data_IF_356401715730
#
_entry.id   IF_356401715730
#
_cell.length_a   1.000
_cell.length_b   1.000
_cell.length_c   1.000
_cell.angle_alpha   90.00
_cell.angle_beta   90.00
_cell.angle_gamma   90.00
#
_symmetry.space_group_name_H-M   'P 1'
#
loop_
_entity.id
_entity.type
_entity.pdbx_description
1 polymer ?
#
# COMPACT_ATOMS: atom_id res chain seq x y z
N UNK A 1 -23.02 24.00 14.62
CA UNK A 1 -24.16 22.98 13.41
C UNK A 1 -24.17 21.74 13.63
N UNK A 2 -25.63 21.42 13.43
CA UNK A 2 -26.08 19.78 13.66
C UNK A 2 -25.61 18.85 12.59
N UNK A 3 -24.43 18.06 12.49
CA UNK A 3 -24.05 17.36 11.64
C UNK A 3 -25.84 16.37 10.51
N UNK A 4 -25.58 16.67 9.66
CA UNK A 4 -26.74 15.97 9.14
C UNK A 4 -26.89 13.77 9.16
N UNK A 5 -25.65 13.88 10.23
CA UNK A 5 -25.35 12.33 10.31
C UNK A 5 -24.91 12.44 11.69
N UNK A 6 -25.61 11.62 12.81
CA UNK A 6 -25.16 11.63 14.45
C UNK A 6 -24.26 10.47 14.57
N UNK A 7 -24.57 9.44 14.07
CA UNK A 7 -23.99 7.88 14.47
C UNK A 7 -23.55 7.68 13.24
N UNK A 8 -22.39 6.72 13.30
CA UNK A 8 -21.52 6.00 12.01
C UNK A 8 -21.07 5.21 12.52
N UNK A 9 -21.23 3.71 11.90
CA UNK A 9 -20.39 2.80 11.99
C UNK A 9 -19.03 2.68 10.90
N UNK A 10 -18.14 2.38 10.98
CA UNK A 10 -16.97 1.88 10.47
C UNK A 10 -16.47 0.43 10.74
N UNK A 11 -16.54 -0.02 9.41
CA UNK A 11 -16.54 -2.04 9.38
C UNK A 11 -15.05 -2.30 8.64
N UNK A 12 -14.07 -2.49 9.88
CA UNK A 12 -12.72 -2.66 9.88
C UNK A 12 -11.73 -1.52 10.11
N UNK A 13 -11.03 -1.76 10.96
CA UNK A 13 -10.93 -0.68 12.23
C UNK A 13 -8.42 -0.65 12.09
N UNK A 14 -8.65 -1.20 10.51
CA UNK A 14 -7.35 -0.99 10.53
C UNK A 14 -6.74 0.42 9.31
N UNK A 15 -6.04 0.72 8.74
CA UNK A 15 -4.86 1.69 8.22
C UNK A 15 -6.09 2.69 8.04
N UNK A 16 -7.18 2.01 7.19
CA UNK A 16 -8.05 3.68 6.61
C UNK A 16 -8.85 3.58 7.66
N UNK A 17 -9.85 2.34 8.17
CA UNK A 17 -11.04 2.66 8.92
C UNK A 17 -10.71 3.69 10.35
N UNK A 18 -9.49 3.10 10.94
CA UNK A 18 -9.41 3.70 12.45
C UNK A 18 -8.93 5.33 12.03
N UNK A 19 -8.12 5.55 11.20
CA UNK A 19 -8.44 7.22 11.11
C UNK A 19 -9.26 7.77 10.80
N UNK A 20 -10.16 7.16 9.86
CA UNK A 20 -11.31 7.74 9.37
C UNK A 20 -12.71 7.94 10.46
N UNK A 21 -12.36 6.78 11.44
CA UNK A 21 -13.12 6.98 12.68
C UNK A 21 -12.95 7.91 13.90
N UNK A 22 -11.87 7.88 13.95
CA UNK A 22 -11.01 9.08 14.92
C UNK A 22 -11.32 10.58 14.66
N UNK A 23 -11.16 10.94 13.02
CA UNK A 23 -10.86 12.19 12.42
C UNK A 23 -12.88 12.16 12.32
N UNK A 24 -13.62 11.56 12.11
CA UNK A 24 -15.06 11.50 12.32
C UNK A 24 -15.56 11.86 13.46
N UNK A 25 -15.59 11.40 14.94
CA UNK A 25 -15.33 11.40 16.08
C UNK A 25 -14.99 12.68 16.59
N UNK A 26 -13.65 13.07 15.71
CA UNK A 26 -13.08 14.67 16.41
C UNK A 26 -14.10 16.03 15.96
N UNK A 27 -15.03 15.68 15.07
CA UNK A 27 -16.17 16.60 14.28
C UNK A 27 -17.31 16.70 14.84
N UNK A 28 -17.36 15.78 16.42
CA UNK A 28 -18.37 15.42 16.80
C UNK A 28 -19.37 14.33 16.91
N UNK A 29 -19.15 13.82 15.54
CA UNK A 29 -20.08 12.72 15.14
C UNK A 29 -20.02 11.31 16.10
N UNK A 30 -20.87 10.25 17.15
CA UNK A 30 -20.66 9.24 17.56
C UNK A 30 -20.29 8.37 16.55
N UNK A 31 -19.41 7.45 16.60
CA UNK A 31 -18.84 6.37 15.57
C UNK A 31 -18.44 5.10 16.76
N UNK A 32 -18.74 4.16 15.81
CA UNK A 32 -19.11 2.66 16.55
C UNK A 32 -17.91 2.19 15.50
N UNK A 33 -17.03 1.99 16.03
CA UNK A 33 -15.59 1.13 15.11
C UNK A 33 -15.92 -0.34 15.41
N UNK A 34 -15.64 -1.09 13.80
CA UNK A 34 -16.14 -2.64 14.12
C UNK A 34 -14.95 -3.20 13.61
N UNK A 35 -14.48 -4.15 14.66
CA UNK A 35 -13.57 -4.76 13.85
C UNK A 35 -13.49 -6.58 14.73
N UNK A 36 -13.12 -7.79 13.58
CA UNK A 36 -13.51 -9.07 14.19
C UNK A 36 -12.57 -8.81 15.03
N UNK A 37 -11.08 -8.13 14.79
CA UNK A 37 -9.84 -8.65 15.32
C UNK A 37 -10.14 -8.20 16.99
N UNK A 38 -10.34 -9.05 18.15
CA UNK A 38 -10.34 -8.73 19.59
C UNK A 38 -9.62 -7.62 20.16
N UNK A 39 -8.31 -8.41 19.67
CA UNK A 39 -7.28 -7.71 20.71
C UNK A 39 -6.92 -6.45 19.78
N UNK A 40 -7.79 -5.90 18.30
CA UNK A 40 -7.80 -4.60 18.24
C UNK A 40 -8.73 -3.72 18.60
N UNK A 41 -9.99 -4.82 18.96
CA UNK A 41 -10.98 -3.51 19.42
C UNK A 41 -10.67 -3.36 21.01
N UNK A 42 -9.90 -4.10 22.36
CA UNK A 42 -9.47 -3.95 23.22
C UNK A 42 -8.26 -2.61 22.97
N UNK A 43 -7.59 -2.54 22.48
CA UNK A 43 -6.76 -2.19 22.09
C UNK A 43 -7.29 -0.46 21.96
N UNK A 44 -7.93 -0.20 20.83
CA UNK A 44 -8.89 0.98 20.73
C UNK A 44 -9.89 1.40 21.73
N UNK A 45 -10.36 0.77 23.11
CA UNK A 45 -11.13 1.24 23.97
C UNK A 45 -10.63 1.22 24.90
N UNK A 46 -8.98 1.27 24.94
CA UNK A 46 -8.46 1.33 25.99
C UNK A 46 -7.61 3.11 25.00
N UNK A 47 -8.08 3.73 24.16
CA UNK A 47 -7.36 4.97 23.93
C UNK A 47 -6.27 4.59 22.87
N UNK A 48 -6.09 3.14 22.69
CA UNK A 48 -4.44 3.18 22.23
C UNK A 48 -4.73 2.39 20.54
N UNK A 49 -3.76 2.78 19.87
CA UNK A 49 -3.38 2.22 18.33
C UNK A 49 -2.31 0.91 18.15
N UNK A 50 -3.27 0.21 17.23
CA UNK A 50 -2.64 -1.20 17.14
C UNK A 50 -1.49 -1.13 16.24
N UNK A 51 -1.30 -0.03 15.46
CA UNK A 51 -0.36 0.40 14.38
C UNK A 51 0.42 1.34 14.59
N UNK A 52 1.96 2.03 14.25
CA UNK A 52 2.53 3.19 14.12
C UNK A 52 1.83 4.18 12.47
N UNK A 53 1.77 5.49 13.58
CA UNK A 53 0.91 6.63 12.35
C UNK A 53 0.97 7.44 12.95
N UNK A 54 1.69 8.74 12.65
CA UNK A 54 1.90 10.08 13.55
C UNK A 54 0.68 10.49 13.52
N UNK A 55 0.53 11.37 14.98
CA UNK A 55 -0.45 12.01 15.17
C UNK A 55 -2.28 11.60 15.78
N UNK A 56 -2.04 10.10 15.08
CA UNK A 56 -3.28 8.95 15.22
C UNK A 56 -3.73 8.81 16.78
N UNK A 57 -2.73 8.12 17.57
CA UNK A 57 -2.75 8.24 18.78
C UNK A 57 -3.34 9.24 20.24
N UNK A 58 -3.15 9.95 19.56
CA UNK A 58 -3.56 11.51 20.06
C UNK A 58 -5.06 11.73 19.79
N UNK A 59 -5.21 11.23 18.40
CA UNK A 59 -6.87 11.71 18.16
C UNK A 59 -7.42 10.26 18.49
N UNK A 60 -6.98 9.45 18.28
CA UNK A 60 -8.29 8.00 18.96
C UNK A 60 -8.18 8.21 20.58
N UNK A 61 -6.70 8.48 21.00
CA UNK A 61 -7.37 8.73 22.57
C UNK A 61 -7.85 9.59 23.29
N UNK A 62 -8.25 11.05 22.48
CA UNK A 62 -9.73 12.13 22.12
C UNK A 62 -10.31 11.71 22.23
N UNK A 63 -10.93 10.62 21.14
CA UNK A 63 -11.85 10.40 20.47
C UNK A 63 -12.81 9.54 21.65
N UNK A 64 -11.85 8.58 22.20
CA UNK A 64 -12.49 7.70 23.53
C UNK A 64 -12.69 8.22 24.58
N UNK A 65 -11.54 9.26 25.12
CA UNK A 65 -12.13 9.22 26.13
C UNK A 65 -13.15 10.56 26.72
N UNK A 66 -13.68 11.10 24.74
CA UNK A 66 -14.91 11.58 24.82
C UNK A 66 -16.06 11.22 24.55
N UNK A 67 -16.18 10.04 24.46
CA UNK A 67 -17.18 9.06 24.14
C UNK A 67 -17.58 9.05 23.19
N UNK A 68 -16.52 9.90 21.96
CA UNK A 68 -17.26 9.85 20.55
C UNK A 68 -16.86 8.73 19.73
N UNK A 69 -15.68 7.87 20.21
CA UNK A 69 -15.23 6.77 19.78
C UNK A 69 -15.26 5.41 20.89
N UNK A 70 -16.14 4.49 20.13
CA UNK A 70 -16.11 3.16 20.80
C UNK A 70 -16.12 1.85 19.66
N UNK A 71 -15.04 0.99 19.61
CA UNK A 71 -14.77 -0.15 19.38
C UNK A 71 -15.77 -1.39 19.92
N UNK A 72 -16.13 -2.49 18.84
CA UNK A 72 -17.00 -3.25 18.79
C UNK A 72 -16.74 -4.27 17.96
N UNK A 73 -17.05 -5.46 18.51
CA UNK A 73 -17.09 -6.65 17.38
C UNK A 73 -18.08 -7.04 16.78
N UNK A 74 -19.16 -6.65 16.69
CA UNK A 74 -20.82 -6.63 16.29
C UNK A 74 -21.08 -5.70 15.89
N UNK A 75 -21.41 -5.43 14.47
CA UNK A 75 -22.17 -3.49 14.44
C UNK A 75 -23.51 -3.20 15.00
N UNK A 76 -23.71 -2.08 14.94
CA UNK A 76 -25.20 -1.62 15.84
C UNK A 76 -25.95 -0.81 14.69
N UNK A 77 -27.07 -0.32 15.00
CA UNK A 77 -28.01 0.81 14.13
C UNK A 77 -26.92 2.10 14.13
N UNK A 78 -26.89 2.19 12.71
CA UNK A 78 -26.07 3.88 12.90
C UNK A 78 -26.94 4.70 11.39
N UNK A 79 -26.95 5.53 11.06
CA UNK A 79 -27.31 6.30 9.94
C UNK A 79 -26.40 6.28 8.73
N UNK A 80 -25.02 5.58 8.80
CA UNK A 80 -24.03 5.65 7.71
C UNK A 80 -23.17 4.62 8.16
N UNK A 81 -22.57 3.45 7.43
CA UNK A 81 -21.98 2.40 7.76
C UNK A 81 -20.79 2.50 6.45
N UNK A 82 -19.58 2.88 6.66
CA UNK A 82 -18.57 3.04 5.98
C UNK A 82 -17.88 1.07 6.24
N UNK A 83 -18.08 0.83 4.82
CA UNK A 83 -16.51 -0.76 5.13
C UNK A 83 -15.42 0.23 4.34
N UNK A 84 -14.34 -0.67 5.39
CA UNK A 84 -13.07 -0.25 5.18
C UNK A 84 -12.06 -1.64 5.49
N UNK A 85 -13.02 -3.16 5.18
CA UNK A 85 -11.58 -3.84 5.22
C UNK A 85 -10.70 -4.25 3.86
N UNK A 86 -10.23 -5.04 4.14
CA UNK A 86 -9.11 -5.90 3.21
C UNK A 86 -10.11 -6.26 1.82
N UNK A 87 -9.18 -6.35 0.68
CA UNK A 87 -9.61 -6.84 -0.75
C UNK A 87 -8.06 -7.91 -1.19
N UNK A 88 -7.43 -8.82 -0.42
CA UNK A 88 -6.09 -9.43 -0.90
C UNK A 88 -6.66 -10.00 -2.44
N UNK A 89 -5.29 -10.25 -3.00
CA UNK A 89 -5.71 -11.34 -3.81
C UNK A 89 -5.57 -12.61 -3.70
N UNK A 90 -6.29 -13.30 -4.05
CA UNK A 90 -6.33 -14.90 -4.20
C UNK A 90 -4.55 -15.82 -5.04
N UNK A 91 -4.41 -16.77 -4.58
CA UNK A 91 -3.46 -17.46 -5.26
C UNK A 91 -3.79 -16.99 -7.08
N UNK A 92 -4.44 -17.50 -7.21
CA UNK A 92 -4.33 -17.27 -8.72
C UNK A 92 -4.95 -15.72 -9.30
N UNK A 93 -4.30 -14.44 -8.45
CA UNK A 93 -4.23 -12.88 -8.88
C UNK A 93 -5.76 -12.32 -8.85
N UNK A 94 -6.63 -13.44 -8.67
CA UNK A 94 -8.08 -12.80 -8.49
C UNK A 94 -8.30 -11.84 -7.58
N UNK A 95 -9.45 -11.34 -7.31
CA UNK A 95 -9.73 -10.70 -6.03
C UNK A 95 -10.02 -11.49 -5.22
N UNK A 96 -10.06 -11.29 -3.82
CA UNK A 96 -10.85 -11.91 -2.84
C UNK A 96 -11.76 -10.54 -2.37
N UNK A 97 -12.71 -10.91 -2.21
CA UNK A 97 -14.12 -10.05 -2.22
C UNK A 97 -14.86 -10.35 -0.77
N UNK A 98 -14.39 -12.01 -0.10
CA UNK A 98 -15.17 -12.56 0.75
C UNK A 98 -14.91 -11.55 2.21
N UNK A 99 -13.95 -10.54 2.51
CA UNK A 99 -14.32 -10.02 3.59
C UNK A 99 -15.69 -8.54 3.52
N UNK A 100 -15.72 -8.13 2.12
CA UNK A 100 -16.85 -7.46 2.03
C UNK A 100 -17.74 -8.03 1.72
N UNK A 101 -17.92 -9.53 1.31
CA UNK A 101 -19.39 -10.22 1.52
C UNK A 101 -19.79 -10.31 3.30
N UNK A 102 -18.38 -10.56 3.64
CA UNK A 102 -18.51 -10.72 5.42
C UNK A 102 -19.02 -9.66 6.01
N UNK A 103 -18.39 -8.26 5.59
CA UNK A 103 -19.17 -7.10 6.24
C UNK A 103 -20.14 -6.55 5.71
N UNK A 104 -20.96 -6.74 4.41
CA UNK A 104 -21.92 -7.09 4.12
C UNK A 104 -23.13 -7.87 5.43
N UNK A 105 -22.89 -9.16 4.91
CA UNK A 105 -23.53 -10.18 6.25
C UNK A 105 -23.55 -9.07 7.78
N UNK A 106 -22.94 -8.76 7.98
CA UNK A 106 -22.46 -8.74 9.68
C UNK A 106 -23.89 -7.35 9.71
N UNK A 107 -23.58 -6.27 8.74
CA UNK A 107 -24.67 -4.72 8.58
C UNK A 107 -25.72 -5.07 8.58
N UNK A 108 -26.28 -6.20 7.58
CA UNK A 108 -27.89 -6.92 7.32
C UNK A 108 -28.55 -6.17 8.04
N UNK A 109 -28.36 -6.98 9.60
CA UNK A 109 -29.17 -7.86 10.58
C UNK A 109 -29.62 -6.10 10.77
N UNK A 110 -28.84 -4.82 10.88
CA UNK A 110 -28.77 -3.69 11.99
C UNK A 110 -29.32 -2.42 10.23
N UNK A 111 -29.52 -2.77 9.59
CA UNK A 111 -29.90 -2.03 8.57
C UNK A 111 -31.40 -1.26 8.44
N UNK A 112 -31.02 0.13 8.25
CA UNK A 112 -32.53 0.82 8.40
C UNK A 112 -32.65 1.69 7.43
N UNK A 113 -34.29 1.75 6.54
CA UNK A 113 -34.54 2.86 5.69
C UNK A 113 -34.31 4.22 5.99
N UNK A 114 -33.04 4.51 5.11
CA UNK A 114 -32.66 6.16 4.95
C UNK A 114 -31.07 5.97 5.55
N UNK A 115 -30.47 4.51 5.45
CA UNK A 115 -29.11 4.33 6.14
C UNK A 115 -28.10 4.77 4.24
N UNK A 116 -26.96 5.00 4.32
CA UNK A 116 -25.81 5.58 3.80
C UNK A 116 -25.22 3.89 4.05
N UNK A 117 -24.43 3.18 2.98
CA UNK A 117 -23.20 2.45 2.72
C UNK A 117 -22.48 2.80 1.69
N UNK A 118 -21.10 3.28 2.44
CA UNK A 118 -19.57 3.58 1.81
C UNK A 118 -18.72 2.38 1.80
N UNK A 119 -19.00 1.82 0.37
CA UNK A 119 -17.44 1.43 0.36
C UNK A 119 -16.47 2.14 -0.31
N UNK A 120 -15.20 1.95 0.89
CA UNK A 120 -14.00 2.78 1.18
C UNK A 120 -12.58 1.86 0.31
N UNK A 121 -12.99 0.18 0.71
CA UNK A 121 -12.16 -0.61 -0.20
C UNK A 121 -11.69 -0.68 -1.06
N UNK A 122 -10.38 -0.91 -1.65
CA UNK A 122 -10.36 -0.91 -3.18
C UNK A 122 -11.07 -2.20 -3.62
N UNK A 123 -11.58 -2.06 -4.66
CA UNK A 123 -12.55 -3.03 -5.29
C UNK A 123 -12.56 -2.89 -6.81
N UNK A 124 -12.81 -3.73 -7.38
CA UNK A 124 -12.87 -3.87 -8.84
C UNK A 124 -13.85 -3.29 -8.99
N UNK A 125 -14.42 -3.01 -10.60
CA UNK A 125 -15.43 -1.90 -11.14
C UNK A 125 -17.11 -3.15 -11.27
N UNK A 126 -17.67 -2.52 -10.54
CA UNK A 126 -18.67 -3.22 -10.46
C UNK A 126 -19.47 -3.85 -8.98
N UNK A 127 -18.78 -3.77 -8.02
CA UNK A 127 -18.60 -3.94 -6.30
C UNK A 127 -19.56 -3.57 -5.61
N UNK A 128 -19.70 -2.12 -5.55
CA UNK A 128 -20.67 -1.18 -5.16
C UNK A 128 -22.40 -2.33 -5.73
N UNK A 129 -22.14 -2.29 -6.88
CA UNK A 129 -23.68 -2.74 -7.24
C UNK A 129 -23.85 -4.33 -7.21
N UNK A 130 -22.91 -5.04 -7.10
CA UNK A 130 -22.65 -6.58 -6.38
C UNK A 130 -22.86 -6.21 -4.94
N UNK A 131 -22.80 -5.33 -4.12
CA UNK A 131 -22.91 -5.44 -2.75
C UNK A 131 -24.46 -5.06 -2.28
N UNK A 132 -24.66 -4.35 -3.28
CA UNK A 132 -26.24 -3.60 -3.31
C UNK A 132 -27.24 -5.22 -3.43
N UNK A 133 -26.85 -5.55 -4.76
CA UNK A 133 -27.63 -7.06 -4.75
C UNK A 133 -27.68 -7.98 -3.48
N UNK A 134 -26.59 -8.66 -3.37
CA UNK A 134 -26.18 -9.17 -1.69
C UNK A 134 -27.46 -8.74 -0.94
N UNK A 135 -26.83 -7.52 -0.62
CA UNK A 135 -27.75 -6.90 0.90
C UNK A 135 -29.31 -6.96 0.75
N UNK A 136 -30.01 -6.48 -0.82
CA UNK A 136 -31.17 -7.30 -0.93
C UNK A 136 -31.45 -8.25 -0.91
N UNK A 137 -31.02 -9.65 -1.18
CA UNK A 137 -31.18 -10.62 -0.45
C UNK A 137 -30.91 -10.98 0.76
N UNK A 138 -30.56 -10.29 1.70
CA UNK A 138 -30.69 -10.26 2.61
C UNK A 138 -31.14 -9.69 3.65
N UNK A 139 -32.22 -8.43 3.17
CA UNK A 139 -33.23 -7.98 3.32
C UNK A 139 -34.00 -7.16 2.44
N UNK A 140 -34.85 -8.43 2.02
CA UNK A 140 -35.64 -8.38 1.01
C UNK A 140 -37.34 -7.15 1.57
N UNK A 141 -37.08 -7.04 2.96
CA UNK A 141 -37.92 -6.00 3.12
C UNK A 141 -37.50 -4.55 2.66
N UNK A 142 -36.48 -4.37 2.66
CA UNK A 142 -36.01 -2.94 1.99
C UNK A 142 -35.44 -2.77 0.53
N UNK A 143 -35.54 -1.41 0.32
CA UNK A 143 -35.23 -1.45 -1.40
C UNK A 143 -34.06 -0.98 -1.40
N UNK A 144 -33.18 -1.02 -2.63
CA UNK A 144 -31.68 -0.61 -2.88
C UNK A 144 -31.87 0.00 -4.19
N UNK A 145 -30.41 0.57 -4.26
CA UNK A 145 -30.52 1.61 -6.00
C UNK A 145 -30.09 0.60 -6.45
N UNK A 146 -29.81 -0.60 -6.61
CA UNK A 146 -29.74 -1.36 -8.34
C UNK A 146 -31.07 -1.78 -9.26
N UNK A 147 -31.95 -1.75 -8.18
CA UNK A 147 -33.53 -1.97 -8.32
C UNK A 147 -34.29 -0.97 -8.45
N UNK A 148 -34.23 -0.28 -7.52
CA UNK A 148 -35.29 0.58 -6.73
C UNK A 148 -34.74 2.18 -7.51
N UNK A 149 -33.29 2.45 -8.05
CA UNK A 149 -32.72 3.71 -8.32
C UNK A 149 -32.96 4.56 -7.07
N UNK A 150 -33.43 6.04 -7.73
CA UNK A 150 -33.51 7.02 -6.81
C UNK A 150 -34.65 6.63 -5.51
N UNK A 151 -35.33 6.32 -5.96
CA UNK A 151 -36.38 5.59 -4.81
C UNK A 151 -35.82 4.75 -3.74
N UNK A 152 -34.97 4.21 -3.51
CA UNK A 152 -34.23 3.11 -2.99
C UNK A 152 -33.99 3.52 -1.33
N UNK A 153 -34.59 2.59 -0.20
CA UNK A 153 -34.29 3.06 0.51
C UNK A 153 -33.46 3.05 1.36
N UNK A 154 -32.59 2.39 0.84
CA UNK A 154 -30.90 2.52 1.44
C UNK A 154 -29.66 3.13 -0.07
N UNK A 155 -29.14 4.01 0.39
CA UNK A 155 -28.14 4.55 -0.24
C UNK A 155 -26.70 3.58 -0.12
N UNK A 156 -26.47 3.89 -1.51
CA UNK A 156 -25.08 3.16 -1.77
C UNK A 156 -24.18 3.99 -2.29
N UNK A 157 -22.69 3.87 -1.86
CA UNK A 157 -21.59 5.16 -2.60
C UNK A 157 -20.25 4.19 -3.00
N UNK A 158 -19.69 4.20 -3.78
CA UNK A 158 -18.42 4.40 -3.25
C UNK A 158 -17.35 5.72 -2.95
N UNK A 159 -16.40 5.47 -2.46
CA UNK A 159 -15.52 6.13 -2.02
C UNK A 159 -13.80 6.02 -1.70
N UNK A 160 -13.31 5.93 -2.49
CA UNK A 160 -11.90 5.27 -2.24
C UNK A 160 -10.75 5.72 -1.42
N UNK A 161 -10.10 5.50 -0.60
CA UNK A 161 -8.81 5.93 0.19
C UNK A 161 -7.54 6.36 -0.60
N UNK A 162 -7.23 7.27 -0.24
CA UNK A 162 -5.92 8.23 -1.22
C UNK A 162 -4.88 8.30 -0.42
N UNK A 163 -5.10 7.81 0.58
CA UNK A 163 -3.82 8.77 1.58
C UNK A 163 -2.30 7.45 1.61
N UNK A 164 -1.30 8.46 2.27
CA UNK A 164 0.37 7.91 2.25
C UNK A 164 -0.04 7.80 3.96
N UNK A 165 0.59 6.42 4.28
CA UNK A 165 1.24 6.14 5.70
C UNK A 165 2.03 7.32 5.73
N UNK A 166 2.05 7.53 7.19
CA UNK A 166 2.91 8.52 7.51
C UNK A 166 2.61 10.01 7.26
N UNK A 167 1.15 10.29 6.78
CA UNK A 167 0.34 11.29 6.44
C UNK A 167 -1.14 11.17 6.55
N UNK A 168 -1.40 10.34 6.98
CA UNK A 168 -2.94 9.53 7.04
C UNK A 168 -3.62 10.86 7.69
N UNK A 169 -3.62 11.34 8.66
CA UNK A 169 -4.81 12.69 9.39
C UNK A 169 -4.73 13.64 8.60
N UNK A 170 -3.54 13.78 8.01
CA UNK A 170 -3.52 15.09 7.09
C UNK A 170 -4.48 14.89 6.38
N UNK A 171 -3.79 14.42 5.74
CA UNK A 171 -4.61 13.96 3.88
C UNK A 171 -6.09 13.37 3.77
N UNK A 172 -6.71 12.63 4.77
CA UNK A 172 -7.61 12.18 5.28
C UNK A 172 -8.76 13.73 5.08
N UNK A 173 -8.19 15.19 5.69
CA UNK A 173 -8.83 15.94 6.06
C UNK A 173 -8.44 17.22 3.89
N UNK A 174 -7.45 16.92 3.74
CA UNK A 174 -6.90 17.74 2.69
C UNK A 174 -7.17 17.30 1.71
N UNK A 175 -6.83 16.33 1.10
CA UNK A 175 -7.15 15.32 -0.37
C UNK A 175 -8.82 15.39 -0.64
N UNK A 176 -8.51 15.94 -2.31
CA UNK A 176 -10.03 15.62 -3.00
C UNK A 176 -10.50 14.62 -2.63
N UNK A 177 -11.81 14.25 -2.73
CA UNK A 177 -12.61 13.05 -2.71
C UNK A 177 -13.41 12.88 -4.08
N UNK A 178 -13.00 11.47 -4.36
CA UNK A 178 -13.87 10.84 -5.84
C UNK A 178 -14.73 10.18 -4.74
N UNK A 179 -16.44 10.55 -5.56
CA UNK A 179 -17.52 9.76 -4.52
C UNK A 179 -18.44 9.65 -5.49
N UNK A 180 -18.12 7.82 -5.69
CA UNK A 180 -19.19 7.58 -6.85
C UNK A 180 -20.27 6.93 -6.40
N UNK A 181 -21.98 7.24 -6.73
CA UNK A 181 -22.87 6.62 -6.28
C UNK A 181 -23.74 5.91 -7.02
N UNK A 182 -24.15 4.67 -6.84
CA UNK A 182 -25.18 3.98 -7.41
C UNK A 182 -26.07 4.62 -8.36
N UNK A 183 -26.66 5.95 -7.42
CA UNK A 183 -27.63 6.63 -7.85
C UNK A 183 -26.87 8.63 -7.73
N UNK A 184 -27.40 9.35 -8.60
CA UNK A 184 -26.80 10.72 -8.33
C UNK A 184 -27.32 10.91 -6.45
N UNK A 185 -28.46 10.69 -5.91
CA UNK A 185 -28.80 11.06 -4.47
C UNK A 185 -28.10 9.85 -3.58
N UNK A 186 -27.00 8.91 -4.30
CA UNK A 186 -26.50 8.07 -3.33
C UNK A 186 -24.98 9.10 -3.21
N UNK A 187 -24.40 9.63 -4.49
CA UNK A 187 -23.23 10.32 -4.43
C UNK A 187 -23.84 11.58 -3.22
N UNK A 188 -24.67 12.12 -3.91
CA UNK A 188 -25.07 13.39 -2.96
C UNK A 188 -25.17 13.36 -1.30
N UNK A 189 -25.63 11.67 -0.89
CA UNK A 189 -25.78 11.41 0.22
C UNK A 189 -24.31 11.32 0.65
N UNK A 190 -23.28 10.56 0.08
CA UNK A 190 -21.87 10.62 0.35
C UNK A 190 -21.56 11.66 0.83
N UNK A 191 -21.40 12.68 -0.36
CA UNK A 191 -21.11 14.08 0.15
C UNK A 191 -21.23 14.67 1.35
N UNK A 192 -22.60 14.64 1.68
CA UNK A 192 -23.21 14.91 2.96
C UNK A 192 -21.90 14.19 4.48
N UNK A 193 -21.74 13.17 3.63
CA UNK A 193 -21.18 12.74 5.18
C UNK A 193 -19.09 12.76 5.06
N UNK A 194 -18.81 13.16 3.96
CA UNK A 194 -17.40 13.08 3.80
C UNK A 194 -17.23 14.87 4.07
N UNK A 195 -18.06 15.72 3.59
CA UNK A 195 -17.85 17.13 3.69
C UNK A 195 -18.00 17.44 5.27
N UNK A 196 -18.27 16.55 6.42
CA UNK A 196 -18.04 16.77 8.06
C UNK A 196 -16.63 16.76 8.27
N UNK A 197 -15.83 16.07 7.58
CA UNK A 197 -13.96 16.50 7.74
C UNK A 197 -13.26 17.31 6.66
N UNK A 198 -13.55 16.32 5.40
CA UNK A 198 -13.21 16.76 4.14
C UNK A 198 -12.96 18.57 3.81
N UNK A 199 -11.87 18.86 3.76
CA UNK A 199 -12.17 19.90 3.26
C UNK A 199 -11.39 19.99 1.89
N UNK A 200 -11.00 19.08 0.95
CA UNK A 200 -10.23 19.00 -0.18
C UNK A 200 -11.82 19.02 -0.88
N UNK A 201 -11.97 19.22 -2.62
CA UNK A 201 -12.54 19.54 -3.40
C UNK A 201 -13.48 17.91 -3.15
N UNK A 202 -15.16 17.62 -3.20
CA UNK A 202 -15.38 16.41 -2.90
C UNK A 202 -16.03 16.44 -4.56
N UNK A 203 -15.62 15.34 -5.89
CA UNK A 203 -16.02 14.98 -7.23
C UNK A 203 -16.87 13.96 -6.99
N UNK A 204 -18.23 14.67 -7.20
CA UNK A 204 -19.61 13.39 -7.71
C UNK A 204 -19.68 12.69 -8.76
N UNK A 205 -19.81 11.47 -9.27
CA UNK A 205 -19.67 10.71 -10.45
C UNK A 205 -20.42 9.11 -9.81
N UNK A 206 -20.92 8.35 -10.89
CA UNK A 206 -20.87 7.12 -10.75
C UNK A 206 -20.14 5.70 -10.39
N UNK A 207 -20.61 5.13 -9.82
CA UNK A 207 -19.69 4.58 -8.69
C UNK A 207 -18.46 3.48 -9.62
N UNK A 208 -19.13 3.05 -10.75
CA UNK A 208 -18.09 2.53 -11.65
C UNK A 208 -16.75 3.28 -12.22
N UNK A 209 -17.29 4.36 -12.66
CA UNK A 209 -16.40 5.32 -12.71
C UNK A 209 -15.15 5.63 -11.26
N UNK A 210 -15.74 5.80 -10.10
CA UNK A 210 -15.03 5.94 -8.68
C UNK A 210 -14.07 4.36 -8.95
N UNK A 211 -14.70 3.16 -8.39
CA UNK A 211 -13.59 2.48 -8.91
C UNK A 211 -12.52 2.00 -9.68
N UNK A 212 -13.02 2.40 -11.07
CA UNK A 212 -11.78 2.15 -11.82
C UNK A 212 -10.84 3.32 -11.83
N UNK A 213 -11.39 4.88 -11.24
CA UNK A 213 -10.41 5.86 -10.94
C UNK A 213 -9.30 5.59 -10.04
N UNK A 214 -10.09 4.80 -8.71
CA UNK A 214 -9.03 4.35 -7.96
C UNK A 214 -7.68 3.51 -8.33
N UNK A 215 -8.19 2.78 -9.09
CA UNK A 215 -7.37 1.14 -9.80
C UNK A 215 -6.47 1.75 -10.99
N UNK A 216 -6.85 2.93 -11.53
CA UNK A 216 -6.21 3.61 -12.41
C UNK A 216 -4.69 4.61 -11.79
N UNK A 217 -4.88 4.62 -10.65
CA UNK A 217 -4.01 5.45 -10.64
C UNK A 217 -2.81 4.89 -9.67
N UNK A 218 -2.79 3.58 -8.90
CA UNK A 218 -2.07 2.36 -9.02
C UNK A 218 -1.68 1.36 -9.98
N UNK A 219 -2.43 1.47 -11.21
CA UNK A 219 -2.39 1.15 -12.38
C UNK A 219 -0.89 1.69 -13.08
N UNK A 220 -1.61 3.38 -13.47
CA UNK A 220 -0.55 4.37 -13.71
C UNK A 220 0.90 4.26 -12.93
N UNK A 221 0.89 4.52 -11.90
CA UNK A 221 1.93 4.37 -10.94
C UNK A 221 2.97 2.80 -11.42
N UNK A 222 2.11 1.96 -11.40
CA UNK A 222 2.93 0.45 -11.68
C UNK A 222 3.58 0.59 -13.19
N UNK A 223 2.79 0.78 -14.04
CA UNK A 223 3.24 1.18 -15.25
C UNK A 223 4.45 1.64 -15.30
N UNK A 224 4.53 3.04 -15.05
CA UNK A 224 5.52 3.75 -14.94
C UNK A 224 6.93 3.29 -14.21
N UNK A 225 6.91 2.40 -13.23
CA UNK A 225 7.74 1.52 -12.21
C UNK A 225 8.30 0.11 -13.28
N UNK A 226 7.37 -0.03 -14.06
CA UNK A 226 7.34 -1.21 -14.71
C UNK A 226 8.75 -0.99 -16.00
N UNK A 227 8.54 0.47 -16.94
CA UNK A 227 9.20 1.43 -17.97
C UNK A 227 10.60 0.95 -16.84
N UNK A 228 10.63 1.90 -15.84
CA UNK A 228 11.76 2.14 -15.22
C UNK A 228 12.96 1.24 -14.68
N UNK A 229 12.07 -0.27 -14.06
CA UNK A 229 12.77 -1.62 -13.84
C UNK A 229 13.36 -1.73 -15.27
N UNK A 230 12.61 -2.30 -16.31
CA UNK A 230 12.84 -2.59 -17.94
C UNK A 230 14.20 -2.17 -18.20
N UNK A 231 14.32 -0.65 -18.33
CA UNK A 231 15.22 0.41 -18.83
C UNK A 231 16.61 0.07 -18.11
N UNK A 232 16.51 -0.39 -16.66
CA UNK A 232 17.62 -0.73 -15.46
C UNK A 232 17.73 -1.86 -16.33
N UNK A 233 17.02 -3.27 -16.37
CA UNK A 233 17.36 -4.54 -17.08
C UNK A 233 18.36 -4.32 -18.14
N UNK A 234 17.88 -3.39 -19.48
CA UNK A 234 18.73 -2.97 -20.43
C UNK A 234 19.75 -2.67 -20.56
N UNK A 235 19.69 -1.61 -19.51
CA UNK A 235 21.21 -0.83 -19.07
C UNK A 235 22.27 -1.99 -18.51
N UNK A 236 21.82 -2.35 -17.40
CA UNK A 236 22.59 -3.46 -16.95
C UNK A 236 22.95 -4.31 -18.30
N UNK A 237 22.38 -4.97 -19.33
CA UNK A 237 22.86 -5.77 -20.72
C UNK A 237 23.78 -4.70 -21.68
N UNK A 238 23.30 -3.50 -21.48
CA UNK A 238 24.14 -2.91 -22.51
C UNK A 238 25.55 -2.46 -21.47
N UNK A 239 25.74 -2.32 -20.37
CA UNK A 239 26.35 -1.90 -19.62
C UNK A 239 26.73 -0.45 -19.53
N UNK A 240 25.23 0.19 -19.15
CA UNK A 240 24.86 1.51 -19.25
C UNK A 240 24.56 1.71 -17.23
N UNK A 241 24.63 3.19 -17.09
CA UNK A 241 24.61 3.65 -15.92
C UNK A 241 23.00 4.52 -16.47
N UNK A 242 21.95 3.92 -15.76
CA UNK A 242 20.53 3.90 -16.28
C UNK A 242 20.30 5.10 -14.73
N UNK A 243 20.60 5.38 -14.00
CA UNK A 243 20.45 6.86 -13.46
C UNK A 243 20.82 7.59 -14.30
N UNK A 244 22.21 7.58 -15.00
CA UNK A 244 22.52 8.57 -16.05
C UNK A 244 21.31 8.64 -16.99
N UNK A 245 21.27 7.53 -17.54
CA UNK A 245 20.16 7.46 -18.71
C UNK A 245 19.01 7.95 -18.08
N UNK A 246 18.39 7.67 -17.15
CA UNK A 246 17.51 8.75 -16.74
C UNK A 246 17.32 10.08 -16.78
N UNK A 247 18.39 10.61 -16.07
CA UNK A 247 18.71 11.96 -15.17
C UNK A 247 18.69 12.74 -16.90
N UNK A 248 19.10 12.11 -18.04
CA UNK A 248 19.13 13.24 -18.91
C UNK A 248 18.16 12.66 -19.82
N UNK A 249 17.54 11.87 -19.75
CA UNK A 249 16.12 11.98 -20.56
C UNK A 249 14.88 12.62 -19.76
N UNK A 250 15.35 12.73 -18.71
CA UNK A 250 13.92 13.61 -17.89
C UNK A 250 14.27 15.18 -17.42
N UNK A 251 15.86 15.88 -18.57
CA UNK A 251 15.87 17.12 -19.38
C UNK A 251 14.98 17.22 -20.40
N UNK A 252 14.30 16.36 -20.94
CA UNK A 252 12.57 16.30 -22.22
C UNK A 252 11.38 17.01 -21.05
N UNK A 253 11.26 17.73 -21.32
CA UNK A 253 10.10 18.12 -21.24
C UNK A 253 8.61 17.82 -20.60
N UNK A 254 8.30 16.84 -21.32
CA UNK A 254 7.20 16.04 -21.59
C UNK A 254 7.92 14.51 -20.75
N UNK A 255 9.11 14.03 -20.40
CA UNK A 255 9.44 13.36 -19.85
C UNK A 255 9.66 13.31 -18.35
N UNK A 256 9.25 12.13 -17.77
CA UNK A 256 9.34 11.61 -16.14
C UNK A 256 9.39 10.14 -15.45
N UNK A 257 10.52 10.02 -15.86
CA UNK A 257 10.90 8.58 -15.97
C UNK A 257 10.81 8.43 -14.30
N UNK A 258 10.22 7.78 -14.16
CA UNK A 258 10.67 6.92 -12.06
C UNK A 258 11.96 6.17 -11.82
N UNK A 259 12.39 6.29 -10.58
CA UNK A 259 13.37 5.63 -10.38
C UNK A 259 13.01 3.71 -10.21
N UNK A 260 13.72 3.30 -10.70
CA UNK A 260 14.00 1.61 -10.85
C UNK A 260 14.43 1.24 -9.08
N UNK A 261 13.82 -0.01 -8.91
CA UNK A 261 14.11 -0.48 -7.47
C UNK A 261 14.39 -2.27 -8.00
N UNK A 262 14.20 -3.11 -6.75
CA UNK A 262 14.40 -4.08 -6.93
C UNK A 262 13.00 -5.00 -7.18
N UNK A 263 11.96 -4.08 -7.11
CA UNK A 263 10.93 -5.12 -7.20
C UNK A 263 9.74 -3.59 -7.14
N UNK A 264 8.51 -4.29 -6.99
CA UNK A 264 7.22 -3.48 -6.80
C UNK A 264 6.47 -4.21 -5.63
N UNK A 265 6.72 -3.59 -4.03
CA UNK A 265 5.97 -4.56 -3.32
C UNK A 265 5.37 -3.55 -2.38
N UNK A 266 4.46 -3.78 -1.30
CA UNK A 266 2.92 -3.47 -0.84
C UNK A 266 2.12 -3.90 -1.09
N UNK A 267 0.63 -3.70 -0.38
CA UNK A 267 -0.62 -3.81 -0.71
C UNK A 267 -1.05 -3.34 -1.83
N UNK A 268 -0.61 -2.57 -2.27
CA UNK A 268 -1.94 -1.30 -2.85
C UNK A 268 -0.97 -1.60 -4.49
N UNK A 269 -0.03 -1.53 -4.95
CA UNK A 269 0.63 -1.26 -6.38
C UNK A 269 0.97 -2.29 -6.60
N UNK A 270 1.26 -3.34 -6.00
CA UNK A 270 1.57 -4.72 -6.29
C UNK A 270 0.24 -5.43 -7.20
N UNK A 271 -1.02 -5.13 -6.04
CA UNK A 271 -2.34 -6.09 -6.34
C UNK A 271 -3.56 -5.10 -7.06
N UNK A 272 -3.54 -3.49 -6.85
CA UNK A 272 -4.44 -3.30 -7.78
C UNK A 272 -5.01 -2.83 -9.37
N UNK A 273 -3.47 -3.15 -10.07
CA UNK A 273 -3.98 -3.76 -11.24
C UNK A 273 -4.23 -4.97 -11.95
N UNK A 274 -4.04 -5.90 -11.09
CA UNK A 274 -4.47 -7.58 -11.19
C UNK A 274 -6.24 -7.27 -11.23
N UNK A 275 -7.21 -6.16 -10.89
CA UNK A 275 -8.36 -6.15 -10.61
C UNK A 275 -8.76 -5.32 -11.71
N UNK A 276 -7.93 -4.80 -12.66
CA UNK A 276 -8.33 -4.34 -13.82
C UNK A 276 -8.18 -5.00 -15.01
N UNK A 277 -7.13 -6.31 -14.41
CA UNK A 277 -6.60 -7.63 -15.48
C UNK A 277 -8.01 -8.30 -15.39
N UNK A 278 -8.62 -9.19 -14.03
CA UNK A 278 -9.35 -9.72 -13.69
C UNK A 278 -10.48 -9.43 -14.59
N UNK A 279 -10.85 -8.00 -14.63
CA UNK A 279 -12.06 -7.36 -15.19
C UNK A 279 -12.39 -7.42 -16.35
N UNK A 280 -10.72 -7.22 -17.54
CA UNK A 280 -11.08 -7.43 -18.63
C UNK A 280 -9.54 -7.74 -19.20
N UNK A 281 -9.40 -8.78 -19.28
CA UNK A 281 -8.19 -9.46 -19.29
C UNK A 281 -7.88 -9.48 -20.89
N UNK A 282 -8.58 -8.86 -21.64
CA UNK A 282 -8.52 -8.94 -23.29
C UNK A 282 -7.58 -7.32 -23.42
N UNK A 283 -8.44 -6.72 -22.62
CA UNK A 283 -8.01 -5.21 -23.28
C UNK A 283 -6.83 -4.63 -22.24
N UNK A 284 -6.41 -5.54 -20.92
CA UNK A 284 -5.27 -4.95 -20.09
C UNK A 284 -3.93 -5.42 -20.42
N UNK A 285 -3.66 -5.34 -21.65
CA UNK A 285 -2.46 -5.76 -22.22
C UNK A 285 -1.26 -5.48 -21.58
N UNK A 286 -1.28 -4.27 -21.58
CA UNK A 286 -0.05 -3.41 -21.17
C UNK A 286 0.10 -3.36 -19.43
N UNK A 287 -0.47 -3.55 -18.41
CA UNK A 287 -1.20 -3.38 -17.55
C UNK A 287 -0.51 -4.71 -16.85
N UNK A 288 -0.97 -5.56 -17.27
CA UNK A 288 -0.47 -6.95 -17.31
C UNK A 288 0.65 -7.29 -17.67
N UNK A 289 0.77 -7.05 -18.52
CA UNK A 289 3.22 -7.06 -19.05
C UNK A 289 3.65 -6.03 -17.94
N UNK A 290 3.27 -5.09 -17.21
CA UNK A 290 3.73 -4.07 -16.51
C UNK A 290 4.03 -4.74 -15.04
N UNK A 291 2.99 -5.43 -15.01
CA UNK A 291 3.07 -6.32 -13.75
C UNK A 291 4.31 -7.54 -13.93
N UNK A 292 3.87 -8.19 -14.86
CA UNK A 292 4.87 -9.43 -15.46
C UNK A 292 6.39 -8.56 -15.23
N UNK A 293 6.89 -7.36 -15.46
CA UNK A 293 7.61 -6.81 -15.61
C UNK A 293 8.32 -6.83 -14.40
N UNK A 294 7.65 -6.03 -13.28
CA UNK A 294 7.70 -5.94 -11.68
C UNK A 294 8.07 -7.41 -11.41
N UNK A 295 7.25 -8.22 -11.63
CA UNK A 295 7.06 -9.25 -11.10
C UNK A 295 8.40 -10.33 -11.12
N UNK A 296 8.87 -9.85 -12.17
CA UNK A 296 10.17 -10.52 -12.66
C UNK A 296 11.83 -9.96 -12.14
N UNK A 297 11.48 -8.06 -11.87
CA UNK A 297 12.48 -7.86 -11.50
C UNK A 297 13.47 -8.21 -9.89
N UNK A 298 13.03 -9.05 -8.94
CA UNK A 298 13.46 -9.58 -8.38
C UNK A 298 14.76 -10.72 -8.85
N UNK A 299 13.81 -11.28 -9.53
CA UNK A 299 14.70 -12.93 -10.05
C UNK A 299 15.99 -12.30 -11.02
N UNK A 300 15.97 -10.71 -11.68
CA UNK A 300 17.42 -9.85 -12.53
C UNK A 300 17.87 -9.73 -11.29
N UNK A 301 18.02 -9.15 -10.15
CA UNK A 301 18.38 -8.72 -9.09
C UNK A 301 19.16 -9.76 -8.54
N UNK A 302 18.93 -10.87 -8.26
CA UNK A 302 18.95 -12.54 -7.72
C UNK A 302 20.16 -12.76 -8.91
N UNK A 303 19.80 -13.02 -9.98
CA UNK A 303 20.99 -13.11 -11.13
C UNK A 303 22.09 -12.73 -11.28
N UNK A 304 22.02 -11.21 -10.78
CA UNK A 304 22.73 -10.27 -10.55
C UNK A 304 23.79 -10.46 -9.57
N UNK A 305 23.35 -10.92 -8.24
CA UNK A 305 24.20 -11.03 -7.40
C UNK A 305 24.91 -12.45 -6.84
N UNK A 306 24.34 -13.54 -8.34
CA UNK A 306 24.68 -14.80 -8.06
C UNK A 306 25.97 -14.73 -9.03
N UNK A 307 26.03 -14.03 -10.10
CA UNK A 307 26.96 -13.71 -11.01
C UNK A 307 28.40 -13.21 -10.10
N UNK A 308 28.35 -12.39 -9.41
CA UNK A 308 29.26 -11.58 -8.14
C UNK A 308 29.40 -12.45 -7.50
N UNK A 309 28.83 -13.76 -6.83
CA UNK A 309 28.85 -14.67 -5.90
C UNK A 309 29.93 -15.59 -6.08
N UNK A 310 29.62 -16.02 -6.97
CA UNK A 310 30.62 -17.19 -7.82
C UNK A 310 32.01 -16.53 -7.99
N UNK A 311 32.42 -15.46 -7.90
CA UNK A 311 33.96 -15.01 -7.93
C UNK A 311 34.34 -15.58 -6.63
N UNK A 312 33.52 -15.77 -5.34
CA UNK A 312 34.32 -16.26 -4.13
C UNK A 312 34.29 -17.35 -3.90
N UNK A 313 34.99 -18.09 -3.57
CA UNK A 313 34.43 -19.31 -2.81
C UNK A 313 33.30 -19.84 -1.77
N UNK A 314 33.47 -18.61 -0.69
CA UNK A 314 32.76 -18.49 0.29
C UNK A 314 32.03 -17.44 0.67
N UNK A 315 31.47 -16.80 -0.63
CA UNK A 315 30.93 -15.59 0.01
C UNK A 315 30.05 -14.52 1.06
N UNK A 316 30.21 -13.84 1.48
CA UNK A 316 29.53 -13.39 2.57
C UNK A 316 28.50 -11.92 1.78
N UNK A 317 27.47 -12.37 1.93
CA UNK A 317 26.72 -11.06 1.07
C UNK A 317 25.77 -10.25 2.16
N UNK A 318 25.80 -8.93 2.47
CA UNK A 318 24.92 -8.37 3.07
C UNK A 318 23.59 -7.73 2.46
N UNK A 319 22.54 -7.89 2.86
CA UNK A 319 21.74 -7.64 2.33
C UNK A 319 20.96 -5.93 3.31
N UNK A 320 20.96 -4.97 2.57
CA UNK A 320 20.40 -3.97 3.06
C UNK A 320 19.23 -3.60 2.87
N UNK A 321 18.30 -3.73 4.16
CA UNK A 321 16.69 -3.54 4.05
C UNK A 321 16.15 -4.61 3.55
N UNK A 322 15.18 -4.43 4.09
CA UNK A 322 13.98 -5.96 3.88
C UNK A 322 12.64 -5.38 3.62
N UNK A 323 12.50 -4.31 4.11
CA UNK A 323 11.12 -3.51 4.12
C UNK A 323 11.02 -2.96 2.56
N UNK A 324 9.11 -2.98 2.25
CA UNK A 324 8.80 -2.75 1.07
C UNK A 324 8.94 -1.31 0.29
N UNK A 325 9.58 -0.67 1.39
CA UNK A 325 9.88 1.14 1.45
C UNK A 325 11.07 1.55 2.13
N UNK A 326 11.25 2.70 2.02
CA UNK A 326 12.48 2.97 2.70
C UNK A 326 11.47 3.75 4.25
N UNK A 327 12.40 3.75 5.59
CA UNK A 327 11.33 3.91 6.49
C UNK A 327 10.60 3.65 7.31
N UNK A 328 10.10 2.71 7.14
CA UNK A 328 9.07 1.69 7.23
C UNK A 328 9.04 0.67 7.65
N UNK A 329 8.32 -0.30 9.00
CA UNK A 329 8.48 -1.03 9.30
C UNK A 329 7.47 -2.70 8.78
N UNK A 330 6.94 -2.66 7.56
CA UNK A 330 6.54 -3.21 6.70
C UNK A 330 7.02 -4.06 5.50
N UNK A 331 6.86 -5.47 5.88
CA UNK A 331 7.35 -6.25 5.41
C UNK A 331 6.70 -6.95 4.37
N UNK A 332 5.26 -6.09 3.85
CA UNK A 332 3.98 -7.50 3.46
C UNK A 332 4.54 -6.98 1.34
N UNK A 333 4.62 -8.39 0.62
CA UNK A 333 4.80 -8.15 -0.71
C UNK A 333 6.25 -7.63 -0.89
N UNK A 334 7.11 -7.77 -0.10
CA UNK A 334 8.69 -6.79 0.04
C UNK A 334 9.34 -7.92 -1.06
N UNK A 335 10.24 -7.09 -2.16
CA UNK A 335 10.83 -7.52 -3.26
C UNK A 335 12.34 -7.77 -2.54
N UNK A 336 12.75 -7.18 -1.26
CA UNK A 336 13.89 -6.94 -0.60
C UNK A 336 13.97 -8.25 0.39
N UNK A 337 12.84 -8.82 0.51
CA UNK A 337 12.37 -9.63 1.68
C UNK A 337 13.06 -10.89 1.15
N UNK A 338 11.96 -11.03 -0.52
CA UNK A 338 11.87 -11.75 -1.51
C UNK A 338 13.21 -12.59 -1.56
N UNK A 339 14.25 -11.50 -2.35
CA UNK A 339 15.66 -11.32 -2.88
C UNK A 339 16.65 -12.30 -1.82
N UNK A 340 16.13 -11.46 -0.42
CA UNK A 340 16.89 -12.37 0.68
C UNK A 340 16.70 -13.58 1.34
N UNK A 341 15.37 -14.17 0.88
CA UNK A 341 15.07 -15.37 1.15
C UNK A 341 15.56 -16.25 0.04
N UNK A 342 15.20 -15.82 -1.28
CA UNK A 342 16.14 -16.42 -2.26
C UNK A 342 17.38 -16.68 -2.12
N UNK A 343 18.11 -16.14 -1.93
CA UNK A 343 19.76 -16.28 -1.85
C UNK A 343 20.17 -16.91 -0.91
N UNK A 344 19.45 -17.13 0.34
CA UNK A 344 19.32 -17.89 1.75
C UNK A 344 19.04 -18.95 0.92
N UNK A 345 17.95 -19.45 0.54
CA UNK A 345 18.04 -21.00 -0.02
C UNK A 345 18.75 -21.13 -0.81
N UNK A 346 18.80 -20.86 -2.17
CA UNK A 346 20.01 -21.19 -2.92
C UNK A 346 21.48 -21.29 -2.36
N UNK A 347 21.64 -20.79 -1.07
CA UNK A 347 22.80 -20.80 -0.62
C UNK A 347 24.23 -20.87 -1.30
N UNK A 348 23.66 -19.38 -1.92
CA UNK A 348 24.79 -18.03 -2.56
C UNK A 348 25.58 -18.01 -1.84
N UNK A 349 25.98 -18.03 -0.26
CA UNK A 349 27.00 -17.87 0.58
C UNK A 349 26.09 -17.52 1.95
N UNK A 350 27.24 -17.12 2.67
CA UNK A 350 26.70 -16.88 4.30
C UNK A 350 25.48 -15.05 3.74
N UNK A 351 24.61 -14.83 4.21
CA UNK A 351 23.97 -14.00 4.25
C UNK A 351 23.67 -13.06 5.60
N UNK A 352 23.93 -12.11 5.47
CA UNK A 352 24.18 -10.84 6.53
C UNK A 352 22.42 -10.06 6.36
N UNK A 353 21.66 -9.82 7.35
CA UNK A 353 20.47 -9.20 6.83
C UNK A 353 20.57 -8.29 7.60
N UNK A 354 20.55 -6.86 7.39
CA UNK A 354 20.36 -5.58 7.96
C UNK A 354 19.13 -4.87 7.66
N UNK A 355 18.26 -5.13 8.82
CA UNK A 355 17.03 -3.82 8.86
C UNK A 355 16.91 -2.61 9.85
N UNK A 356 16.86 -1.60 9.82
CA UNK A 356 16.81 -0.90 11.36
C UNK A 356 15.77 -0.50 11.30
N UNK A 357 14.36 -0.40 10.62
CA UNK A 357 13.43 -0.45 11.58
C UNK A 357 12.46 -1.56 11.77
N UNK A 358 13.15 -2.55 12.02
CA UNK A 358 12.78 -4.56 12.59
C UNK A 358 13.28 -4.91 13.64
N UNK A 359 12.62 -5.13 14.95
CA UNK A 359 13.75 -5.48 16.10
C UNK A 359 13.87 -7.00 15.93
N UNK A 360 13.20 -7.91 14.89
CA UNK A 360 13.77 -9.29 14.99
C UNK A 360 13.33 -10.14 13.42
N UNK A 361 14.21 -10.89 13.36
CA UNK A 361 13.69 -11.57 12.17
C UNK A 361 12.70 -11.88 11.44
N UNK A 362 12.28 -11.60 10.51
CA UNK A 362 10.96 -12.25 9.86
C UNK A 362 10.98 -13.56 10.31
N UNK A 363 10.18 -14.02 10.39
CA UNK A 363 9.53 -15.94 10.13
C UNK A 363 9.92 -16.60 8.92
N UNK A 364 9.95 -16.13 7.87
CA UNK A 364 10.12 -16.12 6.83
C UNK A 364 12.12 -16.22 6.29
N UNK A 365 12.90 -15.52 7.04
CA UNK A 365 14.30 -15.53 7.43
C UNK A 365 14.91 -16.40 8.26
N UNK A 366 13.92 -16.56 9.30
CA UNK A 366 14.51 -17.70 10.54
C UNK A 366 14.86 -19.03 10.26
N UNK A 367 14.63 -19.65 8.93
CA UNK A 367 14.28 -21.00 9.15
C UNK A 367 15.25 -21.29 8.26
N UNK A 368 16.72 -19.73 7.85
CA UNK A 368 17.60 -20.13 7.22
C UNK A 368 18.75 -20.17 7.95
N UNK A 369 19.93 -21.07 8.22
CA UNK A 369 21.12 -21.35 8.88
C UNK A 369 21.98 -20.81 8.64
N UNK A 370 22.27 -20.10 6.91
CA UNK A 370 23.57 -19.31 6.46
C UNK A 370 23.20 -18.01 6.33
N UNK A 371 21.50 -17.59 7.37
CA UNK A 371 21.45 -16.86 7.18
C UNK A 371 21.64 -15.66 8.73
N UNK A 372 21.81 -14.37 9.05
CA UNK A 372 22.37 -13.71 10.61
C UNK A 372 21.68 -12.93 9.98
N UNK A 373 20.69 -11.93 11.42
CA UNK A 373 20.25 -10.68 11.18
C UNK A 373 21.24 -9.94 12.24
N UNK A 374 21.72 -8.71 11.79
CA UNK A 374 22.93 -8.05 12.80
C UNK A 374 22.96 -6.66 12.30
N UNK A 375 23.78 -5.53 12.46
CA UNK A 375 23.32 -4.61 12.38
C UNK A 375 24.57 -3.98 11.15
N UNK A 376 24.29 -2.92 10.74
CA UNK A 376 24.96 -2.32 9.44
C UNK A 376 26.63 -2.55 9.52
N UNK A 377 26.74 -2.14 10.73
CA UNK A 377 28.35 -1.92 11.22
C UNK A 377 28.90 -3.35 11.09
N UNK A 378 28.03 -4.73 11.74
CA UNK A 378 28.80 -5.41 11.92
C UNK A 378 28.88 -6.18 10.11
N UNK A 379 27.63 -6.04 9.01
CA UNK A 379 27.60 -6.82 8.24
C UNK A 379 28.32 -5.78 6.94
N UNK A 380 29.06 -4.87 7.15
CA UNK A 380 29.71 -4.11 6.39
C UNK A 380 31.26 -4.39 6.37
N UNK A 381 31.37 -4.72 7.98
CA UNK A 381 33.11 -5.43 8.09
C UNK A 381 33.06 -6.82 7.70
N UNK A 382 32.15 -7.46 8.08
CA UNK A 382 32.06 -9.04 6.87
C UNK A 382 31.74 -9.08 6.06
N UNK A 383 31.01 -8.25 5.01
CA UNK A 383 30.18 -8.25 3.92
C UNK A 383 32.01 -8.48 2.00
N UNK A 384 31.90 -9.21 1.49
CA UNK A 384 32.17 -9.73 0.16
C UNK A 384 31.60 -8.84 -0.75
N UNK A 385 30.08 -8.86 -0.53
CA UNK A 385 29.07 -8.37 -1.76
C UNK A 385 28.23 -7.19 -0.40
N UNK A 386 27.63 -6.04 -0.65
CA UNK A 386 27.02 -5.27 -0.15
C UNK A 386 25.73 -5.23 -1.26
N UNK A 387 24.61 -5.66 -1.04
CA UNK A 387 23.62 -5.16 -1.61
C UNK A 387 22.20 -4.45 -1.50
N UNK A 388 22.31 -3.12 -1.93
CA UNK A 388 21.51 -2.09 -1.22
C UNK A 388 19.70 -2.44 -1.94
N UNK A 389 18.78 -2.66 -1.17
CA UNK A 389 17.98 -3.18 -1.30
C UNK A 389 16.46 -2.42 -0.98
N UNK A 390 16.63 -1.44 -0.25
CA UNK A 390 15.61 -0.70 0.30
C UNK A 390 16.73 1.04 0.65
N UNK A 391 16.21 2.39 0.55
CA UNK A 391 17.13 3.25 0.92
C UNK A 391 16.93 4.04 2.07
N UNK A 392 16.97 3.26 3.30
CA UNK A 392 16.74 4.01 4.47
C UNK A 392 17.35 4.96 4.26
N UNK A 393 17.14 5.62 5.39
CA UNK A 393 17.85 7.16 5.73
C UNK A 393 19.13 7.11 6.37
N UNK A 394 19.56 5.83 7.58
CA UNK A 394 20.56 5.41 8.05
C UNK A 394 21.44 4.92 7.24
N UNK A 395 21.26 4.42 6.44
CA UNK A 395 22.38 3.91 4.94
C UNK A 395 22.70 5.02 4.55
N UNK A 396 22.60 5.84 4.91
CA UNK A 396 23.32 7.19 4.72
C UNK A 396 24.68 8.10 5.23
N UNK A 397 24.95 6.95 6.23
CA UNK A 397 25.83 7.08 7.53
C UNK A 397 26.90 6.47 6.52
N UNK A 398 26.83 5.19 5.62
CA UNK A 398 27.88 4.25 5.03
C UNK A 398 28.67 5.21 4.62
N UNK A 399 30.05 5.26 4.71
CA UNK A 399 31.15 6.22 4.33
C UNK A 399 31.38 5.05 2.70
N UNK A 400 31.85 6.26 1.66
CA UNK A 400 32.50 5.36 0.67
C UNK A 400 33.99 4.71 1.05
N UNK A 401 34.66 4.74 2.32
CA UNK A 401 35.61 3.77 2.47
C UNK A 401 34.89 2.01 2.96
N UNK A 402 34.14 2.15 2.88
CA UNK A 402 33.33 0.87 3.87
C UNK A 402 32.79 0.02 3.07
N UNK A 403 32.78 0.89 1.51
CA UNK A 403 32.33 -0.19 0.45
C UNK A 403 33.66 -0.33 -0.72
N UNK A 404 34.83 0.29 -0.36
CA UNK A 404 35.78 0.45 -1.49
C UNK A 404 36.14 -1.59 -1.95
N UNK A 405 35.96 -2.27 -0.81
CA UNK A 405 37.12 -3.49 -0.77
C UNK A 405 35.37 -4.47 -1.31
N UNK A 406 34.18 -4.01 -1.95
CA UNK A 406 33.34 -4.83 -2.05
C UNK A 406 32.79 -4.84 -3.15
N UNK A 407 32.16 -5.51 -3.93
CA UNK A 407 31.49 -5.85 -5.10
C UNK A 407 29.70 -4.97 -4.30
N UNK A 408 29.58 -3.80 -4.91
CA UNK A 408 28.01 -3.07 -4.13
C UNK A 408 27.30 -3.19 -5.60
N UNK A 409 26.27 -3.96 -4.73
CA UNK A 409 24.77 -3.87 -5.79
C UNK A 409 23.87 -2.92 -5.52
N UNK A 410 23.82 -1.56 -6.03
CA UNK A 410 23.09 -0.76 -5.79
C UNK A 410 21.66 -1.09 -6.86
N UNK A 411 20.61 -0.93 -6.06
CA UNK A 411 19.39 -0.98 -6.82
C UNK A 411 18.49 -0.25 -6.54
N UNK A 412 18.73 0.73 -6.10
CA UNK A 412 18.29 1.73 -5.75
C UNK A 412 18.97 3.50 -6.11
N UNK A 413 20.55 3.51 -6.90
CA UNK A 413 21.30 4.99 -6.95
C UNK A 413 21.52 5.53 -6.10
N UNK A 414 21.22 4.80 -4.93
CA UNK A 414 21.44 5.70 -3.53
C UNK A 414 22.88 6.34 -3.25
N UNK A 415 23.86 5.41 -3.85
CA UNK A 415 25.42 5.53 -3.49
C UNK A 415 26.24 5.91 -4.80
N UNK A 416 25.54 6.57 -5.98
CA UNK A 416 26.15 6.66 -6.98
C UNK A 416 27.15 7.63 -7.03
N UNK A 417 27.03 8.88 -6.21
CA UNK A 417 27.78 9.79 -5.76
C UNK A 417 28.62 9.35 -4.69
N UNK A 418 28.74 8.60 -4.63
CA UNK A 418 29.91 8.08 -3.47
C UNK A 418 30.65 7.03 -4.17
N UNK A 419 30.25 6.39 -4.95
CA UNK A 419 31.19 5.49 -5.80
C UNK A 419 31.68 6.19 -6.73
N UNK A 420 33.02 6.14 -6.33
CA UNK A 420 33.73 7.14 -7.93
C UNK A 420 34.03 5.62 -8.80
N UNK A 421 32.70 5.70 -9.59
CA UNK A 421 33.53 5.21 -11.30
C UNK A 421 33.77 6.08 -12.23
N UNK A 422 35.14 6.15 -12.13
CA UNK A 422 35.14 7.05 -13.43
C UNK A 422 35.02 7.43 -14.34
N UNK A 423 34.41 8.15 -14.81
CA UNK A 423 33.50 8.31 -15.98
C UNK A 423 34.66 8.00 -17.26
N UNK A 424 33.94 7.02 -18.01
CA UNK A 424 35.08 6.93 -19.19
C UNK A 424 34.98 7.99 -20.16
N UNK A 425 34.67 8.84 -20.16
CA UNK A 425 34.57 10.54 -20.34
C UNK A 425 35.64 11.47 -20.14
N UNK A 426 36.06 10.93 -18.59
CA UNK A 426 37.00 11.79 -18.45
C UNK A 426 36.84 13.25 -17.74
N UNK A 427 35.24 13.37 -16.81
CA UNK A 427 34.96 14.80 -16.75
C UNK A 427 35.75 14.21 -14.70
N UNK A 428 36.59 15.16 -14.49
CA UNK A 428 36.76 15.25 -13.48
C UNK A 428 35.48 15.61 -12.35
N UNK A 429 34.70 15.37 -11.29
CA UNK A 429 33.71 16.48 -10.44
C UNK A 429 34.50 17.60 -10.36
N UNK A 430 33.24 18.36 -10.83
CA UNK A 430 33.46 19.83 -10.38
C UNK A 430 33.04 19.93 -9.05
N UNK A 431 34.60 20.87 -8.44
CA UNK A 431 34.60 21.16 -6.76
C UNK A 431 33.71 22.12 -5.99
#
# INVERSE_FOLDING_TARGET
MQHKFSRVAIIGLGYIGLPTAATLASRGVEVIGVDVNEHAVSMITQGKVHFSEPDLDMLVRAAVMTGKLRAVVTPEPAEAFIIAVPTPLADDKRPDLGYIDAAARSIAPVLEAGNLIVLESTSPVGTSARLSRQLAELRPDLTFPHAAGERSDIRIAYCPERILPGRMVLELVENDRIIGGLTPACAARADQLYRIFVKGACLLTDANTAELVKLTENAYRDVNIAFANELSMICDGMGLDVWRVIELSNRHPRVKILQPGPGVGGHCIAVDPWFIVDGMPEASRLIRTAREVNDSKPLHVIERIRRHAQRFKDPVIACLGLTYKPNVDDLRESPALEITAHIARERLGKVLAVEPHIARLPRELAEFDNLRFCDMSDALAEADIAVLLVDHAEFRAIEAKELLNKIVIDTRGFWRDRLYVPDRYGRAAAE
#
